data_IF_454317836724
#
_entry.id   IF_454317836724
#
_cell.length_a   1.000
_cell.length_b   1.000
_cell.length_c   1.000
_cell.angle_alpha   90.00
_cell.angle_beta   90.00
_cell.angle_gamma   90.00
#
_symmetry.space_group_name_H-M   'P 1'
#
loop_
_entity.id
_entity.type
_entity.pdbx_description
1 polymer ?
#
# COMPACT_ATOMS: atom_id res chain seq x y z
N UNK A 1 5.90 14.95 -6.39
CA UNK A 1 4.71 14.35 -6.00
C UNK A 1 4.18 12.97 -5.53
N UNK A 2 4.34 12.14 -6.21
CA UNK A 2 3.54 10.59 -6.44
C UNK A 2 5.05 9.81 -5.60
N UNK A 3 6.28 9.79 -6.19
CA UNK A 3 7.30 8.88 -5.21
C UNK A 3 7.59 9.82 -3.72
N UNK A 4 7.00 11.07 -3.36
CA UNK A 4 7.08 11.10 -2.21
C UNK A 4 5.54 11.00 -1.31
N UNK A 5 4.50 10.71 -1.90
CA UNK A 5 3.81 10.38 -1.90
C UNK A 5 3.56 8.76 -1.28
N UNK A 6 4.21 7.98 -2.05
CA UNK A 6 4.52 6.76 -1.38
C UNK A 6 5.44 6.33 -0.52
N UNK A 7 6.40 7.20 -0.37
CA UNK A 7 6.90 7.14 1.05
C UNK A 7 6.25 6.96 2.02
N UNK A 8 5.14 7.74 1.96
CA UNK A 8 4.56 7.03 3.33
C UNK A 8 3.74 5.86 3.85
N UNK A 9 3.67 5.25 2.62
CA UNK A 9 2.99 4.19 2.81
C UNK A 9 3.78 2.81 3.52
N UNK A 10 5.23 2.97 3.59
CA UNK A 10 6.01 1.90 3.78
C UNK A 10 5.23 1.56 5.48
N UNK A 11 5.27 0.39 5.62
CA UNK A 11 5.38 -0.19 6.75
C UNK A 11 3.59 -0.50 7.23
N UNK A 12 2.55 0.38 6.43
CA UNK A 12 1.10 0.53 6.91
C UNK A 12 0.28 -0.61 6.24
N UNK A 13 -0.62 -0.67 6.36
CA UNK A 13 -1.67 -1.68 5.51
C UNK A 13 -2.20 -1.53 3.82
N UNK A 14 -1.70 -0.13 3.76
CA UNK A 14 -1.51 0.13 2.46
C UNK A 14 -0.31 0.06 1.32
N UNK A 15 0.90 -0.71 2.20
CA UNK A 15 1.91 -1.12 1.01
C UNK A 15 1.70 -2.26 0.43
N UNK A 16 2.44 -2.26 -0.68
CA UNK A 16 2.14 -2.99 -1.59
C UNK A 16 3.16 -4.27 -2.08
N UNK A 17 4.66 -3.73 -1.81
CA UNK A 17 6.00 -4.12 -2.14
C UNK A 17 6.39 -5.29 -1.21
N UNK A 18 6.77 -6.56 -1.78
CA UNK A 18 6.85 -7.26 -1.17
C UNK A 18 8.28 -8.42 -1.86
N UNK A 19 8.53 -9.56 -0.64
CA UNK A 19 9.33 -10.14 -0.96
C UNK A 19 8.86 -12.16 -0.13
N UNK A 20 8.77 -12.45 -0.84
CA UNK A 20 8.37 -14.04 -0.18
C UNK A 20 9.33 -15.19 0.07
N UNK A 21 9.24 -15.66 0.79
CA UNK A 21 10.02 -16.81 0.65
C UNK A 21 9.23 -17.86 -0.42
N UNK A 22 9.37 -18.73 -1.16
CA UNK A 22 8.71 -19.39 -2.32
C UNK A 22 7.99 -20.14 -1.41
N UNK A 23 8.40 -21.13 -0.48
CA UNK A 23 7.68 -21.88 0.45
C UNK A 23 6.57 -21.44 1.04
N UNK A 24 6.70 -20.11 1.80
CA UNK A 24 5.48 -19.30 2.28
C UNK A 24 4.37 -19.16 1.49
N UNK A 25 5.05 -18.48 0.39
CA UNK A 25 3.95 -18.21 -0.76
C UNK A 25 3.07 -19.16 -1.49
N UNK A 26 4.01 -20.52 -2.03
CA UNK A 26 2.84 -21.78 -1.62
C UNK A 26 2.18 -22.12 -1.07
N UNK A 27 2.65 -22.14 0.54
CA UNK A 27 2.08 -22.71 1.59
C UNK A 27 0.38 -21.73 1.79
N UNK A 28 0.31 -20.43 1.60
CA UNK A 28 -0.73 -19.66 1.47
C UNK A 28 -1.38 -19.58 0.34
N UNK A 29 -1.32 -20.14 -0.88
CA UNK A 29 -2.14 -20.58 -1.99
C UNK A 29 -1.57 -19.09 -2.77
N UNK A 30 -0.67 -18.67 -2.51
CA UNK A 30 -0.57 -17.84 -3.70
C UNK A 30 -1.32 -16.79 -3.88
N UNK A 31 -0.77 -15.67 -4.96
CA UNK A 31 -1.99 -14.67 -4.87
C UNK A 31 -3.74 -15.07 -5.23
N UNK A 32 -4.50 -14.21 -5.11
CA UNK A 32 -5.88 -14.72 -5.46
C UNK A 32 -6.41 -14.14 -7.14
N UNK A 33 -6.04 -14.70 -7.71
CA UNK A 33 -6.51 -14.58 -9.31
C UNK A 33 -7.91 -13.75 -9.51
N UNK A 34 -9.04 -14.11 -8.73
CA UNK A 34 -10.09 -12.81 -8.75
C UNK A 34 -9.63 -11.44 -8.55
N UNK A 35 -8.67 -11.03 -7.59
CA UNK A 35 -8.31 -9.80 -7.10
C UNK A 35 -7.17 -8.89 -8.64
N UNK A 36 -7.58 -8.03 -8.47
CA UNK A 36 -6.39 -7.30 -9.01
C UNK A 36 -6.39 -5.33 -8.84
N UNK A 37 -5.29 -5.47 -7.92
CA UNK A 37 -5.23 -4.23 -7.13
C UNK A 37 -4.84 -4.68 -5.55
N UNK A 38 -5.78 -5.60 -5.27
CA UNK A 38 -5.77 -5.92 -3.55
C UNK A 38 -4.91 -7.38 -3.38
N UNK A 39 -4.26 -7.57 -4.41
CA UNK A 39 -4.01 -8.86 -4.05
C UNK A 39 -2.55 -8.89 -3.26
N UNK A 40 -2.27 -7.67 -3.28
CA UNK A 40 -0.83 -7.40 -2.44
C UNK A 40 -1.51 -7.35 -0.99
N UNK A 41 -2.36 -7.11 -0.50
CA UNK A 41 -3.25 -6.78 0.41
C UNK A 41 -3.54 -8.32 0.93
N UNK A 42 -3.93 -9.19 0.12
CA UNK A 42 -4.89 -10.53 0.19
C UNK A 42 -3.65 -11.45 0.83
N UNK A 43 -2.48 -11.04 0.00
CA UNK A 43 -1.42 -12.03 0.17
C UNK A 43 -0.63 -12.02 1.71
N UNK A 44 -0.70 -10.80 2.15
CA UNK A 44 -0.12 -9.89 3.24
C UNK A 44 -1.21 -10.53 4.46
N UNK A 45 -2.45 -10.43 4.23
CA UNK A 45 -3.23 -11.19 5.63
C UNK A 45 -3.35 -12.82 5.30
N UNK A 46 -2.97 -13.03 4.13
CA UNK A 46 -2.86 -14.16 4.69
C UNK A 46 -1.66 -15.14 5.28
N UNK A 47 -0.72 -14.17 4.44
CA UNK A 47 0.89 -14.45 5.52
C UNK A 47 1.03 -13.89 7.46
N UNK A 48 0.12 -12.92 7.47
CA UNK A 48 -0.02 -12.70 8.92
C UNK A 48 -0.44 -13.51 9.84
N UNK A 49 -1.52 -14.36 9.18
CA UNK A 49 -2.19 -15.84 10.11
C UNK A 49 -1.11 -16.82 10.50
N UNK A 50 -0.09 -17.23 9.20
CA UNK A 50 0.62 -18.03 9.59
C UNK A 50 2.37 -17.81 10.25
N UNK A 51 2.97 -15.97 9.88
CA UNK A 51 4.07 -15.50 10.03
C UNK A 51 4.07 -14.20 10.65
N UNK A 52 5.45 -13.90 10.35
CA UNK A 52 5.40 -12.34 10.12
C UNK A 52 5.90 -11.77 9.23
N UNK A 53 5.18 -10.43 8.38
CA UNK A 53 5.93 -9.31 8.04
C UNK A 53 7.13 -8.64 8.58
N UNK A 54 8.39 -9.08 7.74
CA UNK A 54 9.30 -7.71 8.35
C UNK A 54 9.46 -6.89 7.45
N UNK A 55 9.88 -5.38 7.73
CA UNK A 55 10.28 -4.19 6.82
C UNK A 55 11.62 -3.99 6.72
N UNK A 56 11.64 -4.02 5.50
CA UNK A 56 13.04 -3.58 5.24
C UNK A 56 13.30 -1.96 5.22
N UNK A 57 14.38 -1.87 5.95
CA UNK A 57 14.78 -0.11 6.80
C UNK A 57 14.69 0.23 5.42
N UNK A 58 14.08 1.82 5.48
CA UNK A 58 14.64 2.94 4.32
C UNK A 58 15.91 3.43 4.73
N UNK A 59 16.70 4.15 3.62
CA UNK A 59 17.93 4.67 3.92
C UNK A 59 17.35 5.88 4.85
N UNK A 60 16.87 6.59 4.82
CA UNK A 60 16.10 7.35 5.71
C UNK A 60 15.62 7.02 7.54
N UNK A 61 15.13 6.20 7.68
CA UNK A 61 15.17 5.00 9.15
C UNK A 61 16.05 4.25 9.52
N UNK A 62 17.11 4.87 10.48
CA UNK A 62 17.89 4.11 11.65
C UNK A 62 16.62 3.68 12.36
N UNK A 63 16.16 2.83 12.33
CA UNK A 63 15.36 1.92 13.23
C UNK A 63 16.45 1.59 14.08
N UNK A 64 16.49 1.61 15.64
CA UNK A 64 17.41 1.72 16.39
C UNK A 64 17.84 0.27 16.70
N UNK A 65 18.74 -0.83 17.01
CA UNK A 65 18.97 -1.82 17.03
C UNK A 65 18.46 -2.85 17.62
N UNK A 66 17.16 -2.37 18.71
CA UNK A 66 16.29 -3.27 19.22
C UNK A 66 15.13 -3.74 18.84
N UNK A 67 14.59 -3.29 17.52
CA UNK A 67 13.46 -4.23 16.47
C UNK A 67 13.89 -5.19 15.74
N UNK A 68 15.10 -5.65 15.71
CA UNK A 68 16.02 -6.57 15.06
C UNK A 68 16.20 -8.13 15.59
N UNK A 69 16.29 -7.96 16.89
CA UNK A 69 16.38 -9.33 18.07
C UNK A 69 15.60 -10.41 17.72
N UNK A 70 14.69 -10.66 17.04
CA UNK A 70 14.10 -11.98 16.79
C UNK A 70 14.84 -12.51 15.98
N UNK A 71 15.08 -14.04 16.49
CA UNK A 71 15.78 -14.71 16.47
C UNK A 71 16.02 -15.42 14.64
N UNK A 72 14.80 -15.05 14.47
CA UNK A 72 14.34 -16.32 12.70
C UNK A 72 14.33 -15.64 11.51
N UNK A 73 15.07 -14.35 11.95
CA UNK A 73 14.61 -13.02 10.40
C UNK A 73 16.46 -12.86 10.34
N UNK A 74 17.06 -13.82 9.55
CA UNK A 74 18.10 -13.47 9.22
C UNK A 74 18.08 -12.41 7.69
N UNK A 75 18.08 -10.90 7.99
CA UNK A 75 17.83 -10.02 6.76
C UNK A 75 19.96 -9.75 6.54
N UNK A 76 20.48 -11.01 5.75
CA UNK A 76 21.62 -10.40 5.55
C UNK A 76 21.50 -8.92 4.55
N UNK A 77 21.84 -8.01 5.71
CA UNK A 77 22.56 -6.48 4.83
C UNK A 77 23.00 -6.91 3.84
N UNK A 78 22.83 -6.54 2.15
CA UNK A 78 23.14 -6.00 1.41
C UNK A 78 23.21 -4.88 0.95
N UNK A 79 24.51 -4.28 1.29
CA UNK A 79 24.75 -2.81 0.85
C UNK A 79 25.28 -2.92 -0.09
N UNK A 80 25.06 -2.13 -1.41
CA UNK A 80 25.59 -2.07 -2.39
C UNK A 80 27.19 -1.57 -2.26
N UNK A 81 27.80 -1.92 -3.45
CA UNK A 81 29.91 -1.14 -3.14
C UNK A 81 29.35 0.56 -2.99
N UNK A 82 28.24 0.93 -3.36
CA UNK A 82 28.26 2.33 -3.07
C UNK A 82 28.44 2.79 -1.62
N UNK A 83 27.66 1.79 -0.89
CA UNK A 83 27.05 2.12 0.55
C UNK A 83 25.97 2.60 1.20
N UNK A 84 24.74 2.08 -0.26
CA UNK A 84 23.95 2.49 -0.51
C UNK A 84 22.79 1.17 0.07
N UNK A 85 21.43 1.37 0.55
CA UNK A 85 20.70 0.17 1.01
C UNK A 85 19.94 -0.34 0.04
N UNK A 86 20.04 -1.28 -0.18
CA UNK A 86 19.42 -2.38 -1.32
C UNK A 86 17.93 -1.93 -0.85
N UNK A 87 17.13 -1.33 -1.84
CA UNK A 87 15.75 -0.80 -1.61
C UNK A 87 14.66 -1.09 -2.81
N UNK A 88 13.64 -1.03 -2.94
CA UNK A 88 12.99 -1.21 -4.06
C UNK A 88 12.57 -0.24 -4.85
N UNK A 89 13.14 -0.11 -5.34
CA UNK A 89 12.98 1.46 -6.71
C UNK A 89 12.03 1.06 -7.35
N UNK A 90 11.42 1.99 -7.26
CA UNK A 90 9.41 2.03 -8.32
C UNK A 90 10.12 3.20 -9.06
N UNK A 91 9.89 2.81 -10.26
CA UNK A 91 10.16 4.11 -11.85
C UNK A 91 8.92 4.91 -11.55
N UNK A 92 8.99 6.13 -11.23
CA UNK A 92 7.61 7.02 -11.00
C UNK A 92 8.21 8.30 -11.98
N UNK A 93 9.26 7.99 -13.18
CA UNK A 93 9.77 8.85 -14.10
C UNK A 93 8.96 9.11 -14.88
N UNK A 94 8.04 8.22 -15.60
CA UNK A 94 7.16 8.44 -16.60
C UNK A 94 5.35 8.50 -15.61
N UNK A 95 5.61 9.41 -15.06
CA UNK A 95 3.98 9.40 -14.49
C UNK A 95 2.77 10.41 -15.31
N UNK A 96 2.17 9.49 -16.11
CA UNK A 96 0.59 9.67 -16.42
C UNK A 96 -0.74 9.97 -16.07
N UNK A 97 -1.17 10.87 -15.62
CA UNK A 97 -2.56 10.84 -14.69
C UNK A 97 -3.70 10.11 -15.23
N UNK A 98 -3.65 10.07 -16.33
CA UNK A 98 -4.77 9.35 -17.13
C UNK A 98 -5.06 7.95 -16.70
N UNK A 99 -3.53 7.64 -16.88
CA UNK A 99 -3.23 6.23 -17.12
C UNK A 99 -2.77 5.65 -15.52
N UNK A 100 -2.64 6.73 -14.67
CA UNK A 100 -2.98 6.30 -13.45
C UNK A 100 -4.01 6.15 -12.72
N UNK A 101 -5.06 6.78 -13.27
CA UNK A 101 -6.39 6.95 -12.91
C UNK A 101 -7.40 5.89 -13.44
N UNK A 102 -7.17 5.68 -14.78
CA UNK A 102 -7.35 4.45 -15.22
C UNK A 102 -6.91 3.15 -14.71
N UNK A 103 -5.96 2.97 -14.53
CA UNK A 103 -5.29 1.90 -13.46
C UNK A 103 -5.97 2.10 -12.25
N UNK A 104 -6.58 3.02 -11.52
CA UNK A 104 -7.46 2.53 -9.94
C UNK A 104 -8.57 2.54 -10.46
N UNK A 105 -9.28 2.58 -10.95
CA UNK A 105 -10.69 2.46 -11.64
C UNK A 105 -10.20 0.92 -11.89
N UNK A 106 -9.79 0.11 -12.93
CA UNK A 106 -9.76 -1.12 -12.98
C UNK A 106 -9.41 -1.70 -11.13
N UNK A 107 -8.25 -1.41 -10.64
CA UNK A 107 -8.36 -2.15 -9.63
C UNK A 107 -9.77 -1.79 -8.46
N UNK A 108 -10.24 -0.67 -8.59
CA UNK A 108 -11.35 -0.79 -7.63
C UNK A 108 -12.26 -1.82 -7.87
N UNK A 109 -12.41 -2.18 -9.03
CA UNK A 109 -13.08 -3.47 -9.18
C UNK A 109 -13.53 -4.59 -8.53
N UNK A 110 -12.07 -5.45 -8.28
CA UNK A 110 -11.58 -6.32 -7.23
C UNK A 110 -11.69 -5.76 -6.14
N UNK A 111 -12.05 -4.71 -5.56
CA UNK A 111 -12.46 -4.20 -4.11
C UNK A 111 -13.21 -4.97 -3.33
N UNK A 112 -14.18 -5.13 -3.80
CA UNK A 112 -15.57 -6.05 -3.59
C UNK A 112 -14.81 -7.31 -3.24
N UNK A 113 -14.49 -8.39 -3.77
CA UNK A 113 -14.02 -9.32 -4.00
C UNK A 113 -13.16 -9.41 -2.68
N UNK A 114 -12.77 -8.72 -2.15
CA UNK A 114 -11.34 -8.40 -1.03
C UNK A 114 -12.00 -7.94 0.38
N UNK A 115 -13.11 -7.43 0.23
CA UNK A 115 -14.02 -6.90 0.88
C UNK A 115 -14.93 -8.02 1.13
N UNK A 116 -15.42 -8.63 0.69
CA UNK A 116 -16.35 -10.15 0.65
C UNK A 116 -15.76 -11.20 1.47
N UNK A 117 -14.36 -11.25 1.30
CA UNK A 117 -13.63 -12.50 1.77
C UNK A 117 -13.01 -11.72 2.99
N UNK A 118 -12.68 -10.89 3.67
CA UNK A 118 -12.16 -11.04 5.16
C UNK A 118 -13.26 -10.08 5.63
N UNK A 119 -13.94 -9.68 5.26
CA UNK A 119 -15.21 -9.13 6.04
C UNK A 119 -14.55 -7.31 5.79
N UNK A 120 -16.26 -6.38 5.93
CA UNK A 120 -16.00 -5.29 5.80
C UNK A 120 -15.21 -4.79 6.92
N UNK A 121 -15.49 -5.27 8.13
CA UNK A 121 -14.86 -4.84 9.71
C UNK A 121 -14.01 -5.38 10.18
N UNK A 122 -13.13 -5.86 9.09
CA UNK A 122 -11.41 -5.78 9.17
C UNK A 122 -10.91 -4.78 9.26
N UNK A 123 -9.82 -4.50 10.43
CA UNK A 123 -9.69 -3.19 10.69
C UNK A 123 -8.36 -2.70 9.70
N UNK A 124 -7.79 -3.50 8.82
CA UNK A 124 -6.66 -3.57 8.24
C UNK A 124 -7.88 -3.05 6.83
N UNK A 125 -8.98 -3.67 6.27
CA UNK A 125 -10.03 -3.11 5.22
C UNK A 125 -10.35 -1.67 5.60
N UNK A 126 -11.01 -1.19 6.92
CA UNK A 126 -11.52 -0.26 7.45
C UNK A 126 -10.66 0.75 6.90
N UNK A 127 -9.36 0.63 7.27
CA UNK A 127 -7.79 1.76 7.24
C UNK A 127 -7.83 1.54 5.57
N UNK A 128 -7.54 0.45 4.97
CA UNK A 128 -7.54 0.43 3.40
C UNK A 128 -8.41 1.23 2.85
N UNK A 129 -9.69 1.29 3.05
CA UNK A 129 -10.97 1.66 2.44
C UNK A 129 -11.85 3.04 2.78
N UNK A 130 -10.99 3.47 4.30
CA UNK A 130 -11.41 4.63 5.05
C UNK A 130 -10.79 5.45 4.27
N UNK A 131 -11.59 7.15 4.34
CA UNK A 131 -11.37 8.07 3.92
C UNK A 131 -10.21 8.80 4.43
N UNK A 132 -10.79 8.73 5.92
CA UNK A 132 -10.05 9.45 7.06
C UNK A 132 -8.52 8.56 6.76
N UNK A 133 -8.37 7.77 7.38
CA UNK A 133 -7.32 7.08 7.13
C UNK A 133 -6.42 7.66 5.72
N UNK A 134 -6.94 7.20 4.70
CA UNK A 134 -6.23 7.15 3.23
C UNK A 134 -5.83 9.23 3.03
N UNK A 135 -6.70 9.93 3.95
CA UNK A 135 -6.43 11.18 3.72
C UNK A 135 -5.28 11.85 4.59
N UNK A 136 -5.32 11.11 6.21
CA UNK A 136 -4.67 11.92 6.83
C UNK A 136 -3.78 10.85 7.65
N UNK A 137 -4.71 9.66 8.24
CA UNK A 137 -4.35 8.66 8.93
C UNK A 137 -2.70 7.97 8.52
N UNK A 138 -2.30 7.78 7.53
CA UNK A 138 -1.33 7.13 6.67
C UNK A 138 0.13 8.24 6.45
N UNK A 139 -0.20 9.14 6.44
CA UNK A 139 0.77 10.22 7.22
C UNK A 139 1.24 10.82 8.33
N UNK A 140 0.01 10.56 9.55
CA UNK A 140 0.42 10.40 10.58
C UNK A 140 0.83 9.38 11.53
N UNK A 141 0.57 8.43 11.45
CA UNK A 141 1.28 6.89 11.30
C UNK A 141 2.68 6.99 11.86
N UNK A 142 2.96 6.43 13.07
CA UNK A 142 4.37 6.47 13.13
C UNK A 142 5.56 7.90 13.56
N UNK A 143 4.04 8.94 13.33
CA UNK A 143 5.49 9.98 13.39
C UNK A 143 5.80 10.42 12.35
N UNK A 144 5.37 9.93 11.03
CA UNK A 144 5.92 10.44 9.38
C UNK A 144 5.01 11.81 9.01
N UNK A 145 4.01 11.97 9.71
CA UNK A 145 3.38 13.82 9.44
C UNK A 145 5.11 14.57 9.45
N UNK A 146 6.04 14.82 10.14
CA UNK A 146 7.36 15.36 9.98
C UNK A 146 7.91 15.15 9.25
N UNK A 147 7.96 14.43 8.10
CA UNK A 147 8.43 14.21 6.51
C UNK A 147 7.70 15.28 5.62
N UNK A 148 6.29 15.56 6.02
CA UNK A 148 5.49 16.59 5.14
C UNK A 148 6.04 17.98 5.35
N UNK A 149 6.70 18.49 6.66
CA UNK A 149 7.09 19.69 6.72
C UNK A 149 9.03 19.70 6.13
N UNK A 150 9.12 18.34 6.11
CA UNK A 150 10.57 18.84 5.09
C UNK A 150 9.86 18.77 3.06
N UNK A 151 8.91 18.91 3.08
CA UNK A 151 8.96 19.15 1.69
C UNK A 151 7.28 19.42 1.54
N UNK A 152 7.20 20.69 1.87
CA UNK A 152 5.62 21.71 2.45
C UNK A 152 5.06 21.90 0.83
N UNK A 153 5.81 22.36 -0.22
CA UNK A 153 5.32 22.47 -1.15
C UNK A 153 4.62 21.22 -2.47
N UNK A 154 4.88 20.39 -1.73
CA UNK A 154 4.57 18.86 -2.21
C UNK A 154 3.23 18.58 -1.63
N UNK A 155 2.70 19.17 -0.78
CA UNK A 155 1.65 18.91 -0.15
C UNK A 155 0.08 19.47 -0.71
N UNK A 156 -0.07 20.19 -1.40
CA UNK A 156 -1.07 20.32 -2.63
C UNK A 156 -1.23 19.90 -3.65
N UNK A 157 -0.10 18.98 -4.02
CA UNK A 157 -0.17 18.25 -4.97
C UNK A 157 -0.36 16.69 -4.57
N UNK A 158 -0.01 16.52 -3.04
CA UNK A 158 -0.31 15.24 -2.50
C UNK A 158 -1.87 15.00 -2.61
N UNK A 159 -2.30 16.13 -1.86
CA UNK A 159 -4.24 16.01 -1.77
C UNK A 159 -5.22 16.57 -2.81
N UNK A 160 -4.27 16.76 -4.27
CA UNK A 160 -4.96 17.42 -5.19
C UNK A 160 -4.80 15.59 -5.98
N UNK A 161 -4.47 14.92 -5.92
CA UNK A 161 -3.64 13.56 -6.25
C UNK A 161 -5.22 12.36 -5.41
N UNK A 162 -4.92 12.46 -4.00
CA UNK A 162 -6.35 12.25 -3.35
C UNK A 162 -7.41 12.35 -3.82
N UNK A 163 -8.09 13.67 -4.13
CA UNK A 163 -9.39 14.45 -4.82
C UNK A 163 -9.62 13.68 -5.95
N UNK A 164 -8.67 13.71 -7.03
CA UNK A 164 -9.09 12.65 -8.56
C UNK A 164 -8.74 11.46 -7.91
N UNK A 165 -8.27 10.68 -7.28
CA UNK A 165 -8.47 8.74 -6.99
C UNK A 165 -10.18 8.87 -6.52
N UNK A 166 -10.20 9.41 -5.11
CA UNK A 166 -11.28 9.89 -4.50
C UNK A 166 -12.95 9.94 -5.59
N UNK A 167 -12.79 11.01 -5.96
CA UNK A 167 -13.78 11.02 -7.33
C UNK A 167 -14.18 9.98 -7.92
N UNK A 168 -12.73 9.70 -8.86
CA UNK A 168 -12.94 8.03 -9.77
C UNK A 168 -13.36 7.30 -8.87
N UNK A 169 -13.36 7.06 -7.56
CA UNK A 169 -14.04 6.17 -6.75
C UNK A 169 -15.53 6.07 -6.53
N UNK A 170 -16.08 7.40 -6.53
CA UNK A 170 -17.80 7.64 -6.62
C UNK A 170 -18.16 7.85 -7.77
N UNK A 171 -17.35 8.40 -8.84
CA UNK A 171 -18.43 8.24 -9.90
C UNK A 171 -18.74 7.07 -10.26
N UNK A 172 -17.82 5.53 -10.11
CA UNK A 172 -18.34 3.78 -10.41
C UNK A 172 -19.00 3.88 -9.28
N UNK A 173 -19.21 4.37 -7.91
CA UNK A 173 -20.11 3.66 -6.90
C UNK A 173 -21.35 4.37 -7.90
N UNK A 174 -21.60 5.49 -8.35
CA UNK A 174 -22.89 6.16 -8.98
C UNK A 174 -23.19 5.12 -9.70
N UNK A 175 -22.21 4.87 -10.54
CA UNK A 175 -22.51 3.70 -12.09
C UNK A 175 -23.22 2.80 -12.38
N UNK A 176 -22.70 1.62 -10.63
CA UNK A 176 -23.15 0.69 -10.46
C UNK A 176 -24.27 0.18 -9.61
N UNK A 177 -24.78 1.72 -8.89
CA UNK A 177 -25.91 2.24 -8.71
C UNK A 177 -26.81 2.37 -9.70
N UNK A 178 -27.00 3.40 -10.78
CA UNK A 178 -28.15 3.34 -11.53
C UNK A 178 -28.26 2.26 -12.20
N UNK A 179 -27.22 1.31 -12.54
CA UNK A 179 -27.42 -0.28 -13.17
C UNK A 179 -28.17 -1.16 -12.56
N UNK A 180 -28.47 -0.52 -11.00
CA UNK A 180 -29.08 -1.64 -10.16
C UNK A 180 -30.40 -1.19 -10.23
N UNK A 181 -30.44 0.00 -10.35
CA UNK A 181 -32.14 1.03 -10.41
C UNK A 181 -33.05 0.75 -11.77
N UNK A 182 -32.26 0.46 -12.98
CA UNK A 182 -33.15 0.11 -13.96
C UNK A 182 -33.20 -1.16 -14.66
N UNK A 183 -34.09 -1.92 -13.78
CA UNK A 183 -34.76 -3.30 -13.78
C UNK A 183 -35.82 -3.13 -12.93
#
# INVERSE_FOLDING_TARGET
>A
VRRFERSFYNGTVVDGARFFKKSIFVKVGGFDETMSGPEDWDIDKKIKHIGQIGLLPTSSEYLGESSWKNKNFIIKRGVDPSGKWNSIFHNESEFDIKRYLSKKKYYFKSLDNYVTKWGANDPDIRKQTGVWYRFFGVFLERGKWRRLLQKPLLIPGIYLLRVLIGLNFLQRNFSLNKSKRGY
#
